data_IF_929882937154
#
_entry.id   IF_929882937154
#
_cell.length_a   1.000
_cell.length_b   1.000
_cell.length_c   1.000
_cell.angle_alpha   90.00
_cell.angle_beta   90.00
_cell.angle_gamma   90.00
#
_symmetry.space_group_name_H-M   'P 1'
#
loop_
_entity.id
_entity.type
_entity.pdbx_description
1 polymer ?
#
# COMPACT_ATOMS: atom_id res chain seq x y z
N UNK A 1 2.32 5.04 26.19
CA UNK A 1 1.52 3.70 25.41
C UNK A 1 2.96 2.97 24.28
N UNK A 2 2.77 2.26 24.23
CA UNK A 2 3.45 1.48 22.96
C UNK A 2 2.92 1.70 21.96
N UNK A 3 2.87 2.30 20.99
CA UNK A 3 2.38 2.10 19.55
C UNK A 3 2.16 0.60 19.40
N UNK A 4 1.06 0.16 18.13
CA UNK A 4 0.91 -0.76 17.74
C UNK A 4 2.20 -0.78 16.48
N UNK A 5 3.14 -1.05 17.11
CA UNK A 5 4.22 -0.81 16.29
C UNK A 5 4.72 -2.31 15.21
N UNK A 6 3.99 -3.51 15.92
CA UNK A 6 4.09 -5.12 15.01
C UNK A 6 3.49 -4.04 14.15
N UNK A 7 2.50 -4.38 13.66
CA UNK A 7 1.36 -4.24 12.70
C UNK A 7 1.39 -3.15 12.21
N UNK A 8 2.09 -1.75 12.41
CA UNK A 8 2.49 -0.67 11.20
C UNK A 8 3.60 -0.70 10.99
N UNK A 9 4.54 -1.56 11.75
CA UNK A 9 5.90 -1.90 11.01
C UNK A 9 5.62 -3.11 9.57
N UNK A 10 4.59 -4.13 9.97
CA UNK A 10 4.04 -5.09 9.12
C UNK A 10 3.45 -4.74 7.74
N UNK A 11 2.84 -3.88 8.18
CA UNK A 11 2.04 -2.53 6.85
C UNK A 11 2.81 -2.41 5.98
N UNK A 12 4.10 -1.38 7.24
CA UNK A 12 4.72 -0.76 6.10
C UNK A 12 5.96 -1.06 5.29
N UNK A 13 5.88 -2.50 6.21
CA UNK A 13 7.13 -3.17 5.40
C UNK A 13 6.58 -3.86 3.93
N UNK A 14 4.87 -4.53 4.04
CA UNK A 14 4.66 -4.76 2.72
C UNK A 14 4.09 -3.86 1.62
N UNK A 15 3.99 -2.67 2.42
CA UNK A 15 3.45 -1.54 1.32
C UNK A 15 5.14 -1.13 0.63
N UNK A 16 5.80 -1.01 1.33
CA UNK A 16 7.70 -0.83 0.62
C UNK A 16 8.12 -1.94 0.03
N UNK A 17 7.82 -3.21 0.38
CA UNK A 17 8.37 -4.01 -0.43
C UNK A 17 7.51 -4.03 -2.05
N UNK A 18 6.11 -3.97 -1.80
CA UNK A 18 5.06 -3.92 -3.19
C UNK A 18 5.74 -2.55 -4.13
N UNK A 19 6.04 -1.27 -2.60
CA UNK A 19 6.59 -0.22 -3.87
C UNK A 19 7.64 -0.37 -4.63
N UNK A 20 8.84 -1.19 -3.68
CA UNK A 20 10.25 -1.88 -4.58
C UNK A 20 9.93 -2.71 -5.67
N UNK A 21 8.87 -3.75 -6.07
CA UNK A 21 8.72 -4.49 -7.01
C UNK A 21 7.73 -3.48 -7.65
N UNK A 22 7.17 -2.72 -7.36
CA UNK A 22 6.52 -1.31 -8.85
C UNK A 22 7.80 -0.76 -9.29
N UNK A 23 8.61 -0.26 -8.74
CA UNK A 23 10.30 0.12 -9.30
C UNK A 23 10.48 -0.84 -10.44
N UNK A 24 10.97 -1.81 -9.77
CA UNK A 24 11.47 -2.90 -10.57
C UNK A 24 11.01 -3.37 -12.30
N UNK A 25 8.91 -3.54 -11.84
CA UNK A 25 8.35 -3.65 -13.20
C UNK A 25 8.22 -2.17 -13.55
N UNK A 26 8.94 -1.25 -13.45
CA UNK A 26 8.58 0.38 -14.01
C UNK A 26 10.11 0.50 -14.94
N UNK A 27 11.60 0.06 -13.99
CA UNK A 27 12.71 -0.09 -14.76
C UNK A 27 12.46 -0.95 -16.34
N UNK A 28 12.10 -2.10 -16.06
CA UNK A 28 11.79 -2.98 -17.21
C UNK A 28 10.91 -2.48 -18.47
N UNK A 29 9.97 -1.76 -17.91
CA UNK A 29 9.17 -1.32 -18.97
C UNK A 29 9.37 -0.27 -19.10
N UNK A 30 10.28 0.46 -19.02
CA UNK A 30 11.24 1.69 -19.31
C UNK A 30 12.40 0.92 -20.43
N UNK A 31 13.06 0.04 -19.70
CA UNK A 31 13.99 -1.06 -20.71
C UNK A 31 13.44 -1.46 -22.20
N UNK A 32 12.05 -1.92 -21.76
CA UNK A 32 11.77 -2.52 -23.38
C UNK A 32 11.05 -1.32 -24.07
N UNK A 33 10.66 -0.33 -23.61
CA UNK A 33 10.28 1.08 -24.70
C UNK A 33 12.06 1.54 -24.97
N UNK A 34 12.82 1.45 -24.33
CA UNK A 34 14.35 1.71 -24.77
C UNK A 34 14.74 1.10 -26.09
N UNK A 35 14.37 -0.22 -25.89
CA UNK A 35 14.67 -0.93 -26.61
C UNK A 35 13.77 -1.39 -28.14
N UNK A 36 12.71 -0.69 -28.12
CA UNK A 36 12.02 -0.73 -28.86
C UNK A 36 10.88 -1.41 -29.11
N UNK A 37 10.71 -2.38 -28.17
CA UNK A 37 9.74 -3.35 -27.98
C UNK A 37 8.65 -3.19 -27.49
N UNK A 38 8.10 -1.92 -26.87
CA UNK A 38 7.05 -1.56 -26.40
C UNK A 38 6.84 0.50 -26.56
N UNK A 39 5.50 0.49 -26.01
CA UNK A 39 5.54 2.02 -26.02
C UNK A 39 4.92 2.17 -24.77
N UNK A 40 4.92 3.85 -24.16
CA UNK A 40 3.88 4.07 -22.96
C UNK A 40 2.68 3.94 -23.23
N UNK A 41 1.96 3.07 -22.86
CA UNK A 41 0.46 2.46 -22.95
C UNK A 41 -0.03 2.54 -21.17
N UNK A 42 -1.54 2.54 -21.49
CA UNK A 42 -2.35 2.93 -19.85
C UNK A 42 -1.82 1.93 -19.17
N UNK A 43 -1.27 0.87 -19.48
CA UNK A 43 -0.28 0.05 -18.06
C UNK A 43 0.87 0.70 -17.54
N UNK A 44 1.46 1.20 -18.48
CA UNK A 44 2.53 1.98 -17.63
C UNK A 44 2.10 2.98 -16.90
N UNK A 45 0.92 3.99 -17.17
CA UNK A 45 0.63 4.77 -16.61
C UNK A 45 -0.04 4.21 -15.37
N UNK A 46 -0.94 3.73 -15.38
CA UNK A 46 -1.76 3.02 -14.47
C UNK A 46 -0.50 2.15 -13.32
N UNK A 47 0.10 1.86 -13.50
CA UNK A 47 1.38 1.58 -12.77
C UNK A 47 2.35 2.45 -12.11
N UNK A 48 2.94 3.88 -12.61
CA UNK A 48 3.01 4.92 -12.34
C UNK A 48 2.07 5.70 -11.23
N UNK A 49 0.68 5.70 -11.35
CA UNK A 49 -0.46 5.94 -10.47
C UNK A 49 -0.05 5.23 -9.62
N UNK A 50 -0.25 3.29 -9.47
CA UNK A 50 -0.20 2.92 -8.48
C UNK A 50 0.73 3.12 -7.58
N UNK A 51 1.79 3.36 -8.11
CA UNK A 51 3.26 3.73 -7.54
C UNK A 51 3.39 4.57 -6.45
N UNK A 52 2.93 5.91 -6.99
CA UNK A 52 2.41 6.79 -6.18
C UNK A 52 1.46 7.02 -4.94
N UNK A 53 0.19 6.14 -5.71
CA UNK A 53 -0.62 6.06 -3.95
C UNK A 53 0.15 5.32 -2.77
N UNK A 54 0.96 4.20 -3.24
CA UNK A 54 1.49 3.40 -2.29
C UNK A 54 2.79 4.87 -1.44
N UNK A 55 3.22 5.58 -2.10
CA UNK A 55 4.26 6.55 -1.49
C UNK A 55 3.01 7.11 -0.51
N UNK A 56 2.01 7.52 -0.72
CA UNK A 56 1.44 8.54 -0.20
C UNK A 56 1.09 8.27 1.07
N UNK A 57 0.51 7.02 0.90
CA UNK A 57 0.24 6.41 1.92
C UNK A 57 1.33 5.46 3.11
N UNK A 58 1.99 4.84 2.47
CA UNK A 58 3.75 4.76 3.47
C UNK A 58 3.86 6.45 4.44
N UNK A 59 3.80 7.55 3.47
CA UNK A 59 4.09 8.72 4.38
C UNK A 59 3.16 8.69 5.16
N UNK A 60 1.84 9.04 5.07
CA UNK A 60 0.81 9.15 5.89
C UNK A 60 1.00 8.53 7.34
N UNK A 61 1.03 6.95 6.75
CA UNK A 61 1.58 5.71 7.93
C UNK A 61 2.76 6.21 9.04
N UNK A 62 3.70 6.63 8.08
CA UNK A 62 5.22 7.00 9.29
C UNK A 62 4.55 8.03 9.68
N UNK A 63 4.04 9.28 9.27
CA UNK A 63 3.74 10.24 10.06
C UNK A 63 2.63 9.83 11.40
N UNK A 64 1.91 9.11 10.80
CA UNK A 64 1.09 8.56 11.91
C UNK A 64 -0.16 9.18 12.33
N UNK A 65 -0.41 8.83 13.82
CA UNK A 65 -2.08 9.62 14.10
C UNK A 65 -2.71 9.44 13.55
N UNK A 66 -4.32 10.34 13.68
CA UNK A 66 -5.55 10.60 13.02
C UNK A 66 -4.98 10.77 11.35
N UNK A 67 -4.05 11.13 10.88
CA UNK A 67 -3.51 11.59 9.41
C UNK A 67 -3.48 9.98 8.71
N UNK A 68 -2.63 9.60 9.33
CA UNK A 68 -2.80 7.82 8.98
C UNK A 68 -3.36 6.94 9.29
N UNK A 69 -4.31 6.76 10.40
CA UNK A 69 -5.42 6.36 10.12
C UNK A 69 -6.69 6.27 8.81
N UNK A 70 -6.55 7.79 8.94
CA UNK A 70 -7.71 8.01 7.07
C UNK A 70 -7.34 7.46 6.53
N UNK A 71 -5.75 7.81 6.04
CA UNK A 71 -4.88 7.25 5.02
C UNK A 71 -5.11 5.72 4.81
N UNK A 72 -4.84 4.73 6.11
CA UNK A 72 -4.89 3.43 6.11
C UNK A 72 -6.38 2.95 5.66
N UNK A 73 -7.50 3.63 6.25
CA UNK A 73 -9.35 3.67 5.79
C UNK A 73 -9.44 3.88 4.48
N UNK A 74 -8.61 4.63 3.93
CA UNK A 74 -8.52 4.90 1.94
C UNK A 74 -8.36 4.21 1.60
N UNK A 75 -6.99 3.39 1.82
CA UNK A 75 -6.32 2.93 1.26
C UNK A 75 -6.79 1.30 1.19
N UNK A 76 -7.65 0.88 1.80
CA UNK A 76 -8.58 -0.33 2.14
C UNK A 76 -9.55 -0.66 0.66
N UNK A 77 -10.19 0.11 0.01
CA UNK A 77 -10.46 0.28 -1.44
C UNK A 77 -9.83 0.23 -2.37
N UNK A 78 -8.36 0.36 -2.27
CA UNK A 78 -7.53 0.64 -3.21
C UNK A 78 -6.92 -0.81 -3.27
N UNK A 79 -6.46 -1.23 -1.94
CA UNK A 79 -6.33 -2.59 -2.18
C UNK A 79 -6.91 -3.64 -2.93
N UNK A 80 -8.47 -3.28 -2.55
CA UNK A 80 -9.50 -3.98 -3.34
C UNK A 80 -10.12 -4.15 -4.56
N UNK A 81 -9.33 -2.42 -5.35
CA UNK A 81 -9.33 -2.15 -6.63
C UNK A 81 -8.35 -2.73 -7.40
N UNK A 82 -6.64 -3.01 -6.43
CA UNK A 82 -5.63 -3.60 -7.17
C UNK A 82 -5.79 -5.33 -7.27
N UNK A 83 -7.12 -5.85 -6.18
CA UNK A 83 -7.36 -7.33 -6.99
C UNK A 83 -7.52 -7.16 -7.99
N UNK A 84 -8.57 -6.60 -8.35
CA UNK A 84 -9.42 -6.75 -9.38
C UNK A 84 -8.90 -6.72 -10.52
N UNK A 85 -7.97 -5.33 -10.78
CA UNK A 85 -7.01 -4.57 -11.71
C UNK A 85 -5.54 -4.41 -10.95
N UNK A 86 -4.86 -6.28 -10.92
CA UNK A 86 -3.35 -6.00 -11.09
C UNK A 86 -2.64 -5.22 -11.78
N UNK A 87 -1.50 -4.43 -11.33
CA UNK A 87 -0.31 -3.51 -11.76
C UNK A 87 0.44 -4.69 -12.84
N UNK A 88 1.58 -4.39 -13.84
CA UNK A 88 1.61 -5.43 -14.33
C UNK A 88 2.85 -5.97 -13.41
N UNK A 89 3.23 -5.97 -12.82
CA UNK A 89 3.88 -6.25 -11.88
C UNK A 89 3.52 -7.52 -11.36
N UNK A 90 2.61 -7.58 -11.83
CA UNK A 90 1.65 -9.01 -11.06
C UNK A 90 1.85 -9.57 -11.81
N UNK A 91 2.18 -10.20 -13.29
CA UNK A 91 2.67 -10.78 -14.72
C UNK A 91 3.94 -11.26 -14.13
N UNK A 92 4.99 -10.43 -13.69
CA UNK A 92 6.10 -10.73 -13.25
C UNK A 92 6.55 -11.84 -12.19
N UNK A 93 5.59 -12.26 -11.09
CA UNK A 93 5.68 -13.16 -10.42
C UNK A 93 4.47 -14.12 -10.09
N UNK A 94 4.52 -15.54 -9.84
CA UNK A 94 3.79 -16.43 -9.58
C UNK A 94 2.36 -16.03 -8.92
N UNK A 95 1.39 -15.77 -9.24
CA UNK A 95 -0.06 -15.22 -9.25
C UNK A 95 -0.32 -15.35 -7.53
N UNK A 96 0.15 -17.10 -7.21
CA UNK A 96 -0.22 -17.44 -5.71
C UNK A 96 0.55 -16.57 -4.99
N UNK A 97 1.58 -16.60 -5.27
CA UNK A 97 2.89 -15.63 -4.08
C UNK A 97 2.36 -14.22 -4.08
N UNK A 98 1.56 -13.56 -5.01
CA UNK A 98 1.03 -12.22 -4.95
C UNK A 98 -0.17 -11.91 -4.14
N UNK A 99 -1.26 -13.43 -4.59
CA UNK A 99 -2.56 -13.47 -3.73
C UNK A 99 -1.97 -13.51 -2.58
N UNK A 100 -1.06 -14.12 -2.20
CA UNK A 100 -0.75 -14.38 -0.42
C UNK A 100 -0.42 -12.92 -0.23
N UNK A 101 0.47 -12.20 -0.51
CA UNK A 101 0.93 -10.42 -0.21
C UNK A 101 -0.12 -9.95 -0.01
N UNK A 102 -1.54 -9.60 -1.13
CA UNK A 102 -2.41 -8.86 -1.16
C UNK A 102 -3.26 -9.32 -0.11
N UNK A 103 -3.63 -10.63 0.33
CA UNK A 103 -4.45 -11.11 1.30
C UNK A 103 -3.62 -10.18 2.66
N UNK A 104 -2.55 -10.81 2.92
CA UNK A 104 -1.53 -10.13 3.86
C UNK A 104 -1.79 -8.37 4.49
N UNK A 105 -1.55 -7.62 3.19
CA UNK A 105 -1.59 -6.19 3.23
C UNK A 105 -3.03 -6.03 3.38
N UNK A 106 -3.98 -7.16 2.98
CA UNK A 106 -5.74 -6.47 3.35
C UNK A 106 -5.86 -6.48 5.15
N UNK A 107 -5.11 -7.91 5.47
CA UNK A 107 -5.72 -8.22 6.70
C UNK A 107 -4.66 -7.44 7.63
N UNK A 108 -3.90 -6.99 7.62
CA UNK A 108 -2.99 -5.69 7.92
C UNK A 108 -3.48 -4.85 8.19
N UNK A 109 -3.94 -3.84 7.20
CA UNK A 109 -4.76 -2.93 7.23
C UNK A 109 -6.35 -2.48 7.60
N UNK A 110 -6.63 -4.20 8.01
CA UNK A 110 -8.38 -4.32 8.47
C UNK A 110 -7.63 -4.33 10.01
N UNK A 111 -6.41 -5.11 10.53
CA UNK A 111 -6.84 -5.16 11.73
C UNK A 111 -6.22 -3.65 12.02
N UNK A 112 -5.37 -2.75 11.31
CA UNK A 112 -4.89 -1.48 12.32
C UNK A 112 -6.29 -0.28 12.12
N UNK A 113 -7.14 -0.83 11.32
CA UNK A 113 -8.74 -0.16 11.47
C UNK A 113 -9.10 -0.51 12.62
N UNK A 114 -9.13 -1.63 13.38
CA UNK A 114 -10.20 -2.50 14.14
C UNK A 114 -9.44 -2.65 15.36
N UNK A 115 -7.78 -2.04 15.51
CA UNK A 115 -7.36 -2.44 16.95
C UNK A 115 -7.58 -1.78 17.87
N UNK A 116 -7.74 -2.18 18.93
CA UNK A 116 -8.31 -1.80 20.30
C UNK A 116 -7.29 -0.62 20.38
N UNK A 117 -5.82 0.19 20.02
CA UNK A 117 -5.38 0.78 19.84
C UNK A 117 -5.72 2.09 19.07
N UNK A 118 -6.46 1.48 17.78
CA UNK A 118 -6.87 2.98 16.69
C UNK A 118 -7.76 3.38 17.19
N UNK A 119 -8.62 2.36 18.05
CA UNK A 119 -10.36 2.99 18.93
C UNK A 119 -9.61 3.83 20.27
N UNK A 120 -8.91 3.43 20.98
CA UNK A 120 -7.81 4.24 22.15
C UNK A 120 -7.48 5.63 21.29
N UNK A 121 -6.98 5.53 20.14
CA UNK A 121 -6.71 6.89 19.59
C UNK A 121 -8.05 7.97 19.35
N UNK A 122 -9.10 7.29 19.01
CA UNK A 122 -10.33 8.06 18.48
C UNK A 122 -10.95 8.37 19.94
N UNK A 123 -10.78 7.62 21.01
CA UNK A 123 -11.26 7.91 22.32
C UNK A 123 -10.22 9.23 23.14
N UNK A 124 -8.94 9.11 23.10
CA UNK A 124 -7.88 10.16 23.09
C UNK A 124 -8.02 11.25 22.85
N UNK A 125 -8.72 11.57 21.80
CA UNK A 125 -8.38 12.41 20.75
C UNK A 125 -10.04 13.10 20.94
N UNK A 126 -11.41 12.39 22.29
CA UNK A 126 -12.53 13.39 22.90
C UNK A 126 -11.50 13.91 24.06
N UNK A 127 -10.80 13.11 24.56
CA UNK A 127 -10.30 13.67 25.64
C UNK A 127 -9.76 15.03 25.94
N UNK A 128 -8.92 15.44 25.04
CA UNK A 128 -8.10 16.11 24.71
C UNK A 128 -8.84 17.65 24.61
N UNK A 129 -10.06 17.33 23.97
CA UNK A 129 -10.90 18.48 24.46
C UNK A 129 -11.91 18.96 24.92
N UNK A 130 -12.37 18.64 26.27
CA UNK A 130 -12.79 18.83 27.62
C UNK A 130 -11.20 19.66 28.04
#
# INVERSE_FOLDING_TARGET
MKKPVFWNSIAIYLLLYNNILLIIALIMSLKAIVEGHGSFGADVWYQIFVFLIYIIVIAGLMIGGKKGYIASVLFIPFIFLMYFYPPIMVSMFPKMIMLAFRVFEFVSMLYLVISPESRAYIQNSKQKKE
#
